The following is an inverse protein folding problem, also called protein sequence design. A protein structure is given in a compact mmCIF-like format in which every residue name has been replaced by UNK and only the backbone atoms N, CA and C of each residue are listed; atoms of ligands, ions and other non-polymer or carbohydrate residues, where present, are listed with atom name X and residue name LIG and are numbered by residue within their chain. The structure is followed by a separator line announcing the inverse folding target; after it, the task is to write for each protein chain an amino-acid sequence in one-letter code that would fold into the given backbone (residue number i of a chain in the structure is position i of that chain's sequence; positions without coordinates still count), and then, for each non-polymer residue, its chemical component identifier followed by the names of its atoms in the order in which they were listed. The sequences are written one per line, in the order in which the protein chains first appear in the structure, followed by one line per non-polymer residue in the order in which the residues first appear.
data_IF_052127903594
#
_entry.id   IF_052127903594
#
_cell.length_a   1.000
_cell.length_b   1.000
_cell.length_c   1.000
_cell.angle_alpha   90.00
_cell.angle_beta   90.00
_cell.angle_gamma   90.00
#
_symmetry.space_group_name_H-M   'P 1'
#
loop_
_entity.id
_entity.type
_entity.pdbx_description
1 polymer ?
#
# COMPACT_ATOMS: atom_id res chain seq x y z
N UNK A 1 -54.75 9.51 -34.28
CA UNK A 1 -53.80 10.68 -33.28
C UNK A 1 -52.93 9.09 -32.56
N UNK A 2 -53.25 7.91 -32.45
CA UNK A 2 -52.70 7.28 -31.72
C UNK A 2 -51.01 6.26 -32.20
N UNK A 3 -50.86 6.67 -33.65
CA UNK A 3 -49.59 6.25 -34.78
C UNK A 3 -48.85 6.76 -34.16
N UNK A 4 -48.16 8.24 -33.50
CA UNK A 4 -47.07 8.96 -33.31
C UNK A 4 -46.45 9.16 -32.62
N UNK A 5 -46.73 8.71 -31.06
CA UNK A 5 -46.46 8.28 -30.20
C UNK A 5 -45.28 7.53 -30.24
N UNK A 6 -45.09 6.19 -30.62
CA UNK A 6 -44.48 5.19 -30.71
C UNK A 6 -43.07 5.46 -31.75
N UNK A 7 -43.47 6.18 -32.68
CA UNK A 7 -42.56 6.74 -33.81
C UNK A 7 -41.67 7.64 -32.92
N UNK A 8 -41.74 8.29 -32.26
CA UNK A 8 -40.96 9.74 -31.30
C UNK A 8 -40.18 8.55 -30.18
N UNK A 9 -41.15 7.46 -29.28
CA UNK A 9 -40.25 7.38 -28.45
C UNK A 9 -39.22 5.56 -28.99
N UNK A 10 -39.44 5.66 -30.17
CA UNK A 10 -38.36 4.88 -31.34
C UNK A 10 -37.13 5.52 -31.59
N UNK A 11 -37.64 7.26 -32.24
CA UNK A 11 -35.73 8.03 -32.33
C UNK A 11 -35.38 8.28 -31.34
N UNK A 12 -35.89 8.86 -29.94
CA UNK A 12 -35.37 8.56 -28.89
C UNK A 12 -34.33 7.84 -28.14
N UNK A 13 -34.98 6.69 -28.24
CA UNK A 13 -34.47 5.20 -27.72
C UNK A 13 -32.77 5.13 -28.84
N UNK A 14 -32.89 5.23 -30.16
CA UNK A 14 -31.98 4.98 -31.11
C UNK A 14 -31.15 6.32 -30.99
N UNK A 15 -31.36 7.25 -30.46
CA UNK A 15 -30.43 8.37 -30.52
C UNK A 15 -29.29 8.50 -29.44
N UNK A 16 -30.11 7.79 -28.31
CA UNK A 16 -29.46 7.55 -27.36
C UNK A 16 -28.47 6.61 -27.24
N UNK A 17 -28.96 5.40 -27.99
CA UNK A 17 -27.97 4.08 -27.87
C UNK A 17 -26.94 4.32 -28.97
N UNK A 18 -26.98 5.64 -30.21
CA UNK A 18 -25.83 5.84 -30.83
C UNK A 18 -25.01 6.75 -30.43
N UNK A 19 -25.27 7.44 -29.57
CA UNK A 19 -24.35 8.39 -28.88
C UNK A 19 -23.78 7.75 -26.99
N UNK A 20 -24.02 6.61 -26.64
CA UNK A 20 -23.62 5.98 -25.53
C UNK A 20 -22.85 4.79 -26.56
N UNK A 21 -22.84 4.26 -27.84
CA UNK A 21 -22.03 3.31 -28.49
C UNK A 21 -20.48 4.03 -28.56
N UNK A 22 -20.54 5.13 -29.00
CA UNK A 22 -18.89 5.87 -29.68
C UNK A 22 -18.50 6.44 -27.72
N UNK A 23 -19.30 6.77 -26.93
CA UNK A 23 -18.80 6.99 -25.37
C UNK A 23 -18.14 5.75 -25.04
N UNK A 24 -19.05 4.67 -25.01
CA UNK A 24 -18.36 2.89 -24.77
C UNK A 24 -17.02 2.58 -25.82
N UNK A 25 -16.87 2.63 -26.73
CA UNK A 25 -15.88 2.85 -27.64
C UNK A 25 -14.49 3.76 -27.10
N UNK A 26 -15.11 4.63 -26.17
CA UNK A 26 -13.85 5.53 -26.15
C UNK A 26 -13.11 4.97 -24.58
N UNK A 27 -14.40 4.75 -24.08
CA UNK A 27 -14.16 3.96 -22.16
C UNK A 27 -13.99 3.23 -22.05
N UNK A 28 -14.10 1.99 -22.72
CA UNK A 28 -13.21 0.51 -22.74
C UNK A 28 -12.03 0.44 -22.42
N UNK A 29 -11.49 1.17 -23.68
CA UNK A 29 -9.73 0.87 -23.09
C UNK A 29 -9.05 1.27 -22.38
N UNK A 30 -9.66 2.13 -21.66
CA UNK A 30 -8.89 3.24 -20.23
C UNK A 30 -8.89 1.71 -19.06
N UNK A 31 -10.04 1.01 -19.09
CA UNK A 31 -10.98 0.58 -18.08
C UNK A 31 -9.80 -1.15 -18.24
N UNK A 32 -9.98 -1.44 -19.37
CA UNK A 32 -9.20 -2.29 -19.44
C UNK A 32 -7.51 -2.35 -19.22
N UNK A 33 -7.21 -1.31 -19.60
CA UNK A 33 -5.79 -1.14 -19.10
C UNK A 33 -5.66 -1.10 -17.30
N UNK A 34 -6.65 -0.54 -16.66
CA UNK A 34 -6.67 -0.41 -15.50
C UNK A 34 -6.39 -2.12 -14.60
N UNK A 35 -7.46 -2.68 -15.34
CA UNK A 35 -7.29 -4.51 -15.24
C UNK A 35 -6.31 -5.44 -15.42
N UNK A 36 -5.97 -4.80 -16.80
CA UNK A 36 -4.32 -5.09 -16.99
C UNK A 36 -3.48 -5.21 -15.96
N UNK A 37 -3.70 -3.86 -15.53
CA UNK A 37 -2.47 -3.38 -14.33
C UNK A 37 -2.19 -3.64 -13.38
N UNK A 38 -3.61 -4.00 -12.96
CA UNK A 38 -3.90 -4.92 -11.78
C UNK A 38 -3.85 -6.96 -11.47
N UNK A 39 -3.71 -7.19 -12.65
CA UNK A 39 -3.83 -8.53 -13.08
C UNK A 39 -2.20 -8.46 -13.12
N UNK A 40 -1.41 -7.20 -13.84
CA UNK A 40 0.20 -7.79 -13.40
C UNK A 40 0.54 -7.49 -11.95
N UNK A 41 -0.46 -7.32 -10.64
CA UNK A 41 0.03 -7.32 -9.83
C UNK A 41 0.46 -5.76 -9.79
N UNK A 42 0.58 -4.52 -10.42
CA UNK A 42 0.80 -3.29 -10.23
C UNK A 42 0.23 -2.36 -9.08
N UNK A 43 -0.50 -3.03 -8.79
CA UNK A 43 -1.38 -2.72 -7.31
C UNK A 43 -0.79 -2.63 -6.14
N UNK A 44 0.07 -3.65 -5.78
CA UNK A 44 1.02 -3.83 -4.70
C UNK A 44 1.92 -2.81 -4.15
N UNK A 45 2.56 -2.13 -5.48
CA UNK A 45 3.66 -0.61 -5.09
C UNK A 45 3.05 0.53 -6.01
N UNK A 46 1.88 0.13 -6.85
CA UNK A 46 1.03 1.62 -7.11
C UNK A 46 -0.01 1.61 -6.93
N UNK A 47 -0.64 2.49 -6.26
CA UNK A 47 -2.48 2.60 -6.09
C UNK A 47 -2.91 2.72 -7.50
N UNK A 48 -3.92 2.24 -7.95
CA UNK A 48 -4.78 2.10 -8.82
C UNK A 48 -5.71 3.38 -8.82
N UNK A 49 -6.67 3.60 -9.82
CA UNK A 49 -7.88 4.60 -9.79
C UNK A 49 -9.11 3.23 -9.49
N UNK A 50 -9.75 3.85 -8.07
CA UNK A 50 -10.84 2.40 -8.11
C UNK A 50 -12.16 3.28 -7.40
N UNK A 51 -13.23 2.71 -7.19
CA UNK A 51 -14.35 3.47 -7.11
C UNK A 51 -14.67 2.47 -5.63
N UNK A 52 -14.57 3.08 -4.14
CA UNK A 52 -14.32 2.13 -2.89
C UNK A 52 -16.48 2.55 -2.99
N UNK A 53 -17.02 2.00 -2.04
CA UNK A 53 -18.17 1.59 -1.67
C UNK A 53 -18.50 1.69 0.29
N UNK A 54 -19.38 2.83 0.36
CA UNK A 54 -18.88 2.97 2.13
C UNK A 54 -20.73 2.89 2.34
N UNK A 55 -20.79 2.61 3.49
CA UNK A 55 -22.21 3.00 4.00
C UNK A 55 -22.22 2.35 5.20
N UNK A 56 -23.15 2.96 6.05
CA UNK A 56 -23.48 2.62 6.95
C UNK A 56 -24.26 1.13 7.05
N UNK A 57 -24.16 -0.03 8.67
CA UNK A 57 -24.99 -0.91 8.06
C UNK A 57 -26.37 -0.87 7.59
N UNK A 58 -27.10 -1.36 6.53
CA UNK A 58 -28.38 -1.50 5.84
C UNK A 58 -28.54 0.17 5.45
N UNK A 59 -27.54 0.56 5.14
CA UNK A 59 -27.35 2.11 4.08
C UNK A 59 -28.20 1.33 2.70
N UNK A 60 -28.05 0.38 1.87
CA UNK A 60 -28.60 -0.03 0.36
C UNK A 60 -27.62 -0.25 -0.02
N UNK A 61 -26.68 -0.23 0.01
CA UNK A 61 -24.79 -0.21 -0.30
C UNK A 61 -25.20 -1.58 -1.49
N UNK A 62 -25.49 -2.97 -0.73
CA UNK A 62 -25.75 -4.11 -1.78
C UNK A 62 -26.87 -3.93 -2.70
N UNK A 63 -27.73 -2.93 -2.36
CA UNK A 63 -28.93 -2.59 -3.32
C UNK A 63 -28.51 -2.45 -4.92
N UNK A 64 -27.89 -0.92 -4.33
CA UNK A 64 -27.16 -0.39 -5.31
C UNK A 64 -26.20 -0.96 -6.05
N UNK A 65 -25.52 -1.89 -5.36
CA UNK A 65 -24.56 -2.63 -6.14
C UNK A 65 -25.17 -3.83 -7.38
N UNK A 66 -25.77 -4.21 -6.47
CA UNK A 66 -26.91 -5.18 -7.60
C UNK A 66 -28.02 -4.55 -8.54
N UNK A 67 -28.32 -3.44 -8.01
CA UNK A 67 -28.83 -2.74 -9.36
C UNK A 67 -27.93 -2.31 -10.51
N UNK A 68 -26.69 -2.16 -9.93
CA UNK A 68 -25.55 -2.23 -10.85
C UNK A 68 -24.99 -3.01 -11.73
N UNK A 69 -25.17 -4.42 -11.28
CA UNK A 69 -24.43 -5.43 -11.33
C UNK A 69 -25.68 -6.47 -12.17
N UNK A 70 -26.77 -6.27 -11.70
CA UNK A 70 -27.74 -7.35 -11.99
C UNK A 70 -28.24 -8.49 -11.66
N UNK A 71 -26.85 -8.82 -10.88
CA UNK A 71 -26.58 -10.01 -10.03
C UNK A 71 -26.71 -10.05 -8.47
N UNK A 72 -27.60 -10.96 -7.50
CA UNK A 72 -28.16 -10.72 -6.23
C UNK A 72 -27.21 -11.09 -5.74
N UNK A 73 -26.50 -10.15 -4.64
CA UNK A 73 -25.51 -10.08 -3.40
C UNK A 73 -26.44 -10.70 -2.33
N UNK A 74 -25.45 -11.74 -1.24
CA UNK A 74 -25.93 -12.17 0.11
C UNK A 74 -26.33 -10.69 0.62
N UNK A 75 -27.95 -11.33 1.28
CA UNK A 75 -28.80 -9.93 2.29
C UNK A 75 -29.06 -11.30 3.49
N UNK A 76 -29.57 -10.54 4.49
CA UNK A 76 -30.01 -10.78 5.45
C UNK A 76 -29.76 -10.40 6.87
N UNK A 77 -29.69 -10.77 8.34
CA UNK A 77 -29.19 -9.96 9.26
C UNK A 77 -28.22 -9.94 9.39
N UNK A 78 -27.70 -8.62 10.03
CA UNK A 78 -26.27 -8.67 10.58
C UNK A 78 -25.45 -8.14 9.55
N UNK A 79 -23.91 -8.28 9.70
CA UNK A 79 -23.11 -7.89 8.78
C UNK A 79 -23.14 -8.89 7.16
N UNK A 80 -23.52 -8.74 6.19
CA UNK A 80 -23.43 -9.38 4.84
C UNK A 80 -22.06 -9.30 4.56
N UNK A 81 -21.63 -8.01 4.44
CA UNK A 81 -20.00 -8.08 3.65
C UNK A 81 -19.00 -8.17 4.67
N UNK A 82 -18.80 -9.59 4.76
CA UNK A 82 -17.67 -9.76 5.86
C UNK A 82 -16.05 -9.30 5.03
N UNK A 83 -16.18 -9.34 3.81
CA UNK A 83 -14.50 -9.64 3.26
C UNK A 83 -15.03 -8.44 1.98
N UNK A 84 -13.99 -7.84 2.14
CA UNK A 84 -13.87 -6.82 0.57
C UNK A 84 -14.03 -7.51 -0.93
N UNK A 85 -15.35 -7.09 -1.29
CA UNK A 85 -15.74 -7.59 -2.80
C UNK A 85 -15.27 -6.50 -3.73
N UNK A 86 -14.65 -6.77 -4.77
CA UNK A 86 -14.53 -6.58 -6.07
C UNK A 86 -15.37 -7.14 -6.98
N UNK A 87 -16.08 -6.06 -7.32
CA UNK A 87 -17.06 -6.40 -8.38
C UNK A 87 -16.54 -5.24 -9.91
N UNK A 88 -16.01 -6.53 -10.90
CA UNK A 88 -15.88 -6.13 -11.89
C UNK A 88 -16.88 -6.58 -13.15
N UNK A 89 -17.68 -5.17 -13.54
CA UNK A 89 -18.74 -5.35 -14.71
C UNK A 89 -18.21 -4.99 -15.80
N UNK A 90 -18.08 -6.07 -16.69
CA UNK A 90 -17.85 -5.47 -18.20
C UNK A 90 -19.19 -5.73 -19.09
N UNK A 91 -19.62 -5.15 -19.77
CA UNK A 91 -20.58 -5.17 -21.16
C UNK A 91 -20.21 -5.78 -22.32
N UNK A 92 -20.81 -7.37 -22.41
CA UNK A 92 -20.60 -8.08 -23.77
C UNK A 92 -21.73 -8.41 -23.99
N UNK A 93 -22.12 -8.20 -25.91
CA UNK A 93 -22.76 -9.06 -26.59
C UNK A 93 -23.10 -10.41 -26.23
N UNK A 94 -22.65 -11.09 -25.41
CA UNK A 94 -22.62 -12.47 -25.51
C UNK A 94 -23.37 -13.28 -23.99
N UNK A 95 -24.05 -14.27 -24.12
CA UNK A 95 -24.45 -14.72 -23.40
C UNK A 95 -23.63 -14.29 -21.15
N UNK A 96 -24.69 -13.63 -20.14
CA UNK A 96 -24.39 -13.80 -19.06
C UNK A 96 -23.13 -14.95 -18.59
N UNK A 97 -21.94 -14.54 -18.28
CA UNK A 97 -21.04 -15.30 -17.50
C UNK A 97 -20.55 -14.90 -16.54
N UNK A 98 -20.18 -15.25 -15.22
CA UNK A 98 -20.00 -15.01 -13.80
C UNK A 98 -18.50 -15.82 -13.51
N UNK A 99 -17.43 -14.95 -13.13
CA UNK A 99 -16.27 -16.13 -12.32
C UNK A 99 -16.18 -15.19 -11.20
N UNK A 100 -15.82 -16.12 -10.19
CA UNK A 100 -15.52 -15.90 -8.85
C UNK A 100 -14.07 -16.11 -8.58
N UNK A 101 -13.42 -15.24 -7.98
CA UNK A 101 -11.80 -15.53 -7.24
C UNK A 101 -11.42 -15.00 -6.18
N UNK A 102 -10.46 -15.79 -5.48
CA UNK A 102 -10.75 -15.74 -3.78
C UNK A 102 -9.03 -16.32 -3.73
N UNK A 103 -8.17 -15.93 -2.47
CA UNK A 103 -6.76 -17.17 -2.07
C UNK A 103 -7.39 -17.58 -0.83
N UNK A 104 -7.10 -18.44 -0.57
CA UNK A 104 -7.28 -19.27 0.81
C UNK A 104 -5.89 -19.64 1.09
N UNK A 105 -5.36 -19.88 2.55
CA UNK A 105 -4.41 -20.95 2.98
C UNK A 105 -4.03 -22.29 2.06
N UNK A 106 -4.78 -22.63 1.57
CA UNK A 106 -4.69 -23.89 0.80
C UNK A 106 -5.11 -24.15 -0.81
N UNK A 107 -4.84 -22.75 -1.21
CA UNK A 107 -4.56 -22.02 -2.12
C UNK A 107 -5.72 -21.31 -3.11
N UNK A 108 -5.26 -21.15 -4.54
CA UNK A 108 -6.22 -19.68 -5.21
C UNK A 108 -7.23 -20.62 -5.81
N UNK A 109 -9.24 -20.03 -6.08
CA UNK A 109 -9.93 -20.73 -6.03
C UNK A 109 -10.44 -19.56 -7.49
N UNK A 110 -10.59 -20.09 -8.80
CA UNK A 110 -11.25 -19.77 -9.86
C UNK A 110 -12.09 -20.46 -10.41
N UNK A 111 -13.49 -19.78 -9.88
CA UNK A 111 -14.88 -20.94 -10.43
C UNK A 111 -15.74 -20.10 -11.19
N UNK A 112 -16.40 -20.48 -12.44
CA UNK A 112 -17.71 -20.36 -12.99
C UNK A 112 -18.89 -20.19 -12.43
N UNK A 113 -19.63 -19.49 -12.45
CA UNK A 113 -20.84 -19.20 -12.19
C UNK A 113 -21.62 -19.57 -13.14
N UNK A 114 -22.52 -20.76 -13.24
CA UNK A 114 -23.46 -20.81 -14.15
C UNK A 114 -24.93 -20.19 -14.46
N UNK A 115 -25.79 -19.34 -13.29
CA UNK A 115 -26.72 -18.85 -13.41
C UNK A 115 -26.36 -17.28 -12.41
N UNK A 116 -26.73 -16.61 -12.18
CA UNK A 116 -27.17 -15.16 -11.67
C UNK A 116 -27.83 -15.45 -10.44
N UNK A 117 -28.52 -16.43 -10.16
CA UNK A 117 -29.18 -16.66 -9.02
C UNK A 117 -28.04 -17.46 -7.85
N UNK A 118 -26.92 -17.78 -8.71
CA UNK A 118 -25.96 -18.87 -7.65
C UNK A 118 -24.83 -18.01 -6.93
N UNK A 119 -24.23 -16.77 -7.31
CA UNK A 119 -23.85 -16.15 -7.40
C UNK A 119 -23.76 -15.87 -5.73
N UNK A 120 -25.14 -15.38 -4.87
CA UNK A 120 -25.51 -14.95 -4.12
C UNK A 120 -24.78 -15.79 -3.10
N UNK A 121 -25.24 -17.27 -3.46
CA UNK A 121 -24.52 -18.42 -2.63
C UNK A 121 -23.01 -18.71 -2.76
N UNK A 122 -22.63 -18.79 -3.26
CA UNK A 122 -21.11 -18.68 -3.74
C UNK A 122 -20.24 -17.18 -2.90
N UNK A 123 -20.96 -16.29 -2.87
CA UNK A 123 -20.00 -15.14 -2.25
C UNK A 123 -20.50 -15.72 -0.98
N UNK A 124 -21.53 -16.11 -0.44
CA UNK A 124 -21.49 -16.48 1.16
C UNK A 124 -20.54 -17.55 1.30
N UNK A 125 -20.68 -18.57 0.04
CA UNK A 125 -19.72 -19.36 0.71
C UNK A 125 -18.19 -19.13 0.66
N UNK A 126 -17.84 -18.15 0.04
CA UNK A 126 -15.88 -17.56 -0.29
C UNK A 126 -16.38 -16.66 1.49
N UNK A 127 -17.11 -15.63 1.69
CA UNK A 127 -17.08 -15.00 2.91
C UNK A 127 -16.83 -16.23 3.93
N UNK A 128 -17.49 -17.26 4.16
CA UNK A 128 -17.85 -17.96 5.15
C UNK A 128 -16.05 -18.90 5.22
N UNK A 129 -15.49 -19.29 4.17
CA UNK A 129 -14.35 -19.76 3.90
C UNK A 129 -12.50 -18.51 4.44
N UNK A 130 -12.92 -17.40 4.55
CA UNK A 130 -12.06 -16.28 4.27
C UNK A 130 -12.48 -15.69 5.76
N UNK A 131 -13.16 -15.48 5.78
CA UNK A 131 -13.41 -15.32 7.86
C UNK A 131 -13.94 -15.46 8.43
N UNK A 132 -14.26 -16.98 8.19
CA UNK A 132 -14.25 -18.35 9.35
C UNK A 132 -15.50 -18.32 9.97
N UNK A 133 -16.10 -19.19 10.26
CA UNK A 133 -17.62 -19.71 10.87
C UNK A 133 -18.26 -18.37 11.72
N UNK A 134 -17.13 -17.61 12.53
CA UNK A 134 -17.35 -16.95 13.70
C UNK A 134 -17.70 -15.12 13.62
N UNK A 135 -18.31 -15.01 12.55
CA UNK A 135 -19.19 -13.89 12.43
C UNK A 135 -18.07 -12.80 12.15
N UNK A 136 -16.50 -13.17 11.73
CA UNK A 136 -15.38 -11.82 11.84
C UNK A 136 -15.60 -11.56 10.58
N UNK A 137 -14.22 -10.67 10.27
CA UNK A 137 -14.19 -9.50 9.03
C UNK A 137 -12.63 -10.63 8.61
N UNK A 138 -12.55 -10.51 7.28
CA UNK A 138 -11.08 -10.19 7.00
C UNK A 138 -11.10 -9.06 5.94
N UNK A 139 -9.02 -9.09 5.77
CA UNK A 139 -9.08 -8.56 4.73
C UNK A 139 -8.94 -8.78 3.35
N UNK A 140 -8.99 -9.86 3.16
CA UNK A 140 -9.06 -10.95 1.77
C UNK A 140 -9.39 -10.22 0.91
N UNK A 141 -9.63 -10.09 -0.44
CA UNK A 141 -10.34 -9.76 -1.40
C UNK A 141 -11.41 -10.88 -2.08
N UNK A 142 -12.49 -11.06 -2.15
CA UNK A 142 -12.92 -11.69 -3.32
C UNK A 142 -13.83 -10.75 -4.67
N UNK A 143 -12.66 -11.49 -5.46
CA UNK A 143 -12.85 -10.53 -7.28
C UNK A 143 -14.51 -11.36 -7.56
N UNK A 144 -15.50 -10.70 -8.05
CA UNK A 144 -16.33 -11.21 -8.82
C UNK A 144 -16.71 -10.75 -10.27
N UNK A 145 -16.01 -11.21 -11.01
CA UNK A 145 -16.02 -11.01 -13.01
C UNK A 145 -17.57 -11.26 -13.62
N UNK A 146 -18.06 -10.26 -13.72
CA UNK A 146 -19.49 -10.03 -14.24
C UNK A 146 -19.46 -9.68 -15.55
N UNK A 147 -19.94 -10.74 -16.84
CA UNK A 147 -19.83 -10.15 -17.84
C UNK A 147 -21.73 -10.32 -18.24
N UNK A 148 -22.06 -8.92 -18.57
CA UNK A 148 -24.14 -8.85 -19.49
C UNK A 148 -23.82 -7.76 -20.25
N UNK A 149 -24.82 -8.00 -21.22
CA UNK A 149 -24.81 -7.25 -22.31
C UNK A 149 -25.95 -5.32 -21.44
N UNK A 150 -26.38 -6.14 -20.09
CA UNK A 150 -27.18 -5.13 -19.39
C UNK A 150 -26.36 -4.32 -18.39
N UNK A 151 -24.85 -4.76 -18.18
CA UNK A 151 -24.33 -4.19 -17.26
C UNK A 151 -23.28 -3.29 -17.47
N UNK A 152 -23.06 -2.07 -17.15
CA UNK A 152 -22.09 -1.19 -17.37
C UNK A 152 -21.04 -1.43 -17.35
N UNK A 153 -20.23 -0.62 -18.23
CA UNK A 153 -18.18 -1.43 -17.72
C UNK A 153 -17.62 -0.11 -16.45
N UNK A 154 -17.38 -1.00 -15.67
CA UNK A 154 -16.90 -0.54 -14.13
C UNK A 154 -16.58 -1.20 -13.01
N UNK A 155 -15.49 -1.23 -12.41
CA UNK A 155 -14.86 -1.90 -11.65
C UNK A 155 -15.30 -1.25 -10.08
N UNK A 156 -16.43 -2.03 -9.01
CA UNK A 156 -16.52 -0.81 -7.72
C UNK A 156 -15.61 -2.14 -6.37
N UNK A 157 -15.28 -1.32 -5.56
CA UNK A 157 -15.03 -2.30 -4.45
C UNK A 157 -16.30 -2.31 -3.17
N UNK A 158 -16.90 -3.51 -3.00
CA UNK A 158 -18.01 -3.46 -1.81
C UNK A 158 -17.19 -3.39 -0.30
N UNK A 159 -17.48 -2.42 0.63
CA UNK A 159 -16.87 -2.44 1.77
C UNK A 159 -18.12 -3.08 2.76
N UNK A 160 -17.58 -3.51 4.02
CA UNK A 160 -18.08 -4.01 4.89
C UNK A 160 -19.00 -2.94 5.89
N UNK A 161 -20.23 -3.16 6.06
CA UNK A 161 -21.07 -1.60 6.03
C UNK A 161 -20.71 -1.65 7.73
N UNK A 162 -20.71 -0.27 7.93
CA UNK A 162 -20.32 0.61 9.53
C UNK A 162 -21.22 0.39 10.20
N UNK A 163 -21.32 -1.01 11.71
CA UNK A 163 -21.42 -1.33 12.70
C UNK A 163 -21.48 -0.90 13.94
N UNK A 164 -22.37 -0.06 14.44
CA UNK A 164 -22.22 0.41 16.14
C UNK A 164 -22.31 -0.66 16.83
N UNK A 165 -22.75 -1.26 17.00
CA UNK A 165 -22.89 -2.71 18.18
C UNK A 165 -22.68 -3.66 17.31
N UNK A 166 -21.73 -4.35 17.66
CA UNK A 166 -21.76 -5.78 18.26
C UNK A 166 -22.94 -6.83 18.35
N UNK A 167 -23.22 -7.17 17.24
CA UNK A 167 -23.94 -8.46 17.74
C UNK A 167 -23.41 -9.57 18.16
N UNK A 168 -24.65 -10.45 18.59
CA UNK A 168 -23.86 -11.79 18.91
C UNK A 168 -23.04 -12.87 18.44
N UNK A 169 -21.98 -13.21 18.55
CA UNK A 169 -20.94 -13.87 17.87
C UNK A 169 -19.92 -13.00 17.51
N UNK A 170 -20.01 -11.82 17.47
CA UNK A 170 -18.97 -10.76 16.51
C UNK A 170 -18.39 -10.59 18.06
N UNK A 171 -16.74 -10.21 17.74
CA UNK A 171 -16.08 -9.70 18.94
C UNK A 171 -16.49 -7.98 18.72
N UNK A 172 -16.27 -7.38 20.34
CA UNK A 172 -16.67 -5.82 20.46
C UNK A 172 -15.16 -4.87 19.56
N UNK A 173 -14.87 -5.66 19.17
CA UNK A 173 -13.71 -5.15 18.39
C UNK A 173 -13.95 -4.41 16.65
N UNK A 174 -15.41 -5.08 16.16
CA UNK A 174 -15.46 -5.42 14.74
C UNK A 174 -15.52 -4.14 14.32
N UNK A 175 -16.51 -2.82 15.36
CA UNK A 175 -16.52 -1.68 14.77
C UNK A 175 -15.26 -1.13 14.02
N UNK A 176 -13.66 -1.05 14.97
CA UNK A 176 -13.00 -0.44 15.15
C UNK A 176 -11.92 -0.93 13.54
N UNK A 177 -11.94 -2.90 13.35
CA UNK A 177 -11.63 -3.15 12.16
C UNK A 177 -12.11 -3.03 11.10
N UNK A 178 -13.83 -2.52 10.65
CA UNK A 178 -14.70 -1.86 9.67
C UNK A 178 -13.99 -0.85 9.52
N UNK A 179 -14.08 0.05 10.43
CA UNK A 179 -13.56 1.26 10.24
C UNK A 179 -11.78 1.51 9.27
N UNK A 180 -10.73 0.45 10.33
CA UNK A 180 -9.48 0.39 9.69
C UNK A 180 -9.80 -0.27 8.52
N UNK A 181 -10.19 -1.07 7.96
CA UNK A 181 -10.18 -1.70 6.56
C UNK A 181 -11.14 -0.86 5.51
N UNK A 182 -11.85 -0.18 6.03
CA UNK A 182 -12.23 1.64 4.81
C UNK A 182 -11.27 2.04 5.10
N UNK A 183 -10.78 2.80 6.30
CA UNK A 183 -9.67 3.64 6.04
C UNK A 183 -8.68 3.27 5.16
N UNK A 184 -8.25 1.85 5.03
CA UNK A 184 -6.94 1.46 4.05
C UNK A 184 -7.27 1.95 2.55
N UNK A 185 -9.09 1.40 2.27
CA UNK A 185 -8.77 2.01 0.88
C UNK A 185 -9.23 3.51 0.44
N UNK A 186 -9.96 4.19 1.62
CA UNK A 186 -10.25 5.54 1.50
C UNK A 186 -9.29 6.41 1.65
N UNK A 187 -8.36 6.38 2.12
CA UNK A 187 -7.16 7.04 2.62
C UNK A 187 -6.49 7.08 1.17
N UNK A 188 -6.65 6.72 0.53
CA UNK A 188 -5.49 6.44 -1.14
C UNK A 188 -6.67 7.41 -2.07
N UNK A 189 -5.77 8.49 -2.10
CA UNK A 189 -6.10 9.76 -2.69
C UNK A 189 -6.45 9.57 -4.41
N UNK A 190 -6.33 8.23 -4.83
CA UNK A 190 -6.75 7.75 -6.32
C UNK A 190 -8.20 6.96 -6.42
N UNK A 191 -8.49 6.74 -5.14
CA UNK A 191 -9.98 6.13 -5.08
C UNK A 191 -10.97 6.83 -4.99
N UNK A 192 -12.13 6.76 -5.58
CA UNK A 192 -13.18 7.36 -5.70
C UNK A 192 -14.10 6.96 -4.85
N UNK A 193 -14.56 7.75 -3.48
CA UNK A 193 -15.38 7.21 -2.14
C UNK A 193 -16.95 7.48 -3.03
N UNK A 194 -17.67 6.60 -2.74
CA UNK A 194 -19.33 6.33 -3.08
C UNK A 194 -19.59 6.22 -1.50
N UNK A 195 -20.25 7.35 -1.39
CA UNK A 195 -20.94 7.32 0.14
C UNK A 195 -22.60 6.90 0.06
N UNK A 196 -23.03 5.86 0.15
CA UNK A 196 -24.83 5.36 0.41
C UNK A 196 -25.49 5.95 2.01
N UNK A 197 -26.14 6.41 1.37
CA UNK A 197 -26.91 6.97 2.47
C UNK A 197 -28.61 7.31 2.08
N UNK A 198 -29.31 6.05 3.23
CA UNK A 198 -30.22 6.44 2.95
C UNK A 198 -31.46 7.66 3.58
N UNK A 199 -32.38 7.97 2.31
CA UNK A 199 -32.99 9.16 2.53
C UNK A 199 -33.95 9.09 3.84
N UNK A 200 -34.42 7.99 4.65
CA UNK A 200 -34.69 8.36 6.18
C UNK A 200 -34.02 8.48 7.24
N UNK A 201 -33.45 8.85 7.36
CA UNK A 201 -31.87 9.22 7.79
C UNK A 201 -31.20 10.29 7.75
N UNK A 202 -31.41 11.41 9.44
CA UNK A 202 -30.54 12.51 8.68
C UNK A 202 -29.05 12.09 8.12
N UNK A 203 -28.40 13.00 7.28
CA UNK A 203 -26.82 13.05 6.47
C UNK A 203 -26.20 13.66 7.58
N UNK A 204 -26.50 13.91 8.61
CA UNK A 204 -25.18 14.51 9.76
C UNK A 204 -24.57 13.49 10.55
N UNK A 205 -25.72 12.46 10.77
CA UNK A 205 -25.81 11.12 11.21
C UNK A 205 -25.29 9.61 10.75
N UNK A 206 -24.53 9.93 9.67
CA UNK A 206 -24.30 8.86 8.79
C UNK A 206 -23.03 9.00 9.02
N UNK A 207 -21.94 7.76 9.86
CA UNK A 207 -20.81 7.58 9.42
C UNK A 207 -19.78 7.53 8.94
N UNK A 208 -20.13 6.86 7.55
CA UNK A 208 -19.77 6.75 6.51
C UNK A 208 -19.07 7.83 5.90
N UNK A 209 -20.07 9.34 5.69
CA UNK A 209 -19.76 10.47 5.22
C UNK A 209 -18.77 11.50 6.60
N UNK A 210 -18.89 11.26 7.40
CA UNK A 210 -17.88 11.49 8.11
C UNK A 210 -16.35 11.03 8.00
N UNK A 211 -16.16 9.80 7.99
CA UNK A 211 -15.25 9.13 6.94
C UNK A 211 -14.58 9.46 6.10
N UNK A 212 -15.58 9.69 5.22
CA UNK A 212 -15.00 10.38 3.78
C UNK A 212 -14.60 11.85 3.84
N UNK A 213 -15.07 12.49 4.53
CA UNK A 213 -14.41 14.25 5.20
C UNK A 213 -13.47 13.51 5.87
N UNK A 214 -13.04 12.98 6.53
CA UNK A 214 -11.93 13.45 7.11
C UNK A 214 -10.79 12.65 6.29
N UNK A 215 -10.95 12.17 5.23
CA UNK A 215 -9.83 11.54 3.90
C UNK A 215 -10.15 12.78 2.60
N UNK A 216 -11.28 13.38 3.06
CA UNK A 216 -11.88 14.25 1.68
C UNK A 216 -12.21 15.50 1.90
N UNK A 217 -11.97 16.29 3.01
CA UNK A 217 -12.22 17.93 3.71
C UNK A 217 -13.18 18.25 2.21
N UNK A 218 -12.61 18.66 1.28
CA UNK A 218 -13.05 19.23 0.25
C UNK A 218 -14.01 18.77 -0.98
N UNK A 219 -14.48 17.65 -0.60
CA UNK A 219 -15.47 16.45 -1.41
C UNK A 219 -15.08 16.39 -3.10
N UNK A 220 -13.75 16.19 -2.95
CA UNK A 220 -13.18 16.23 -4.73
C UNK A 220 -13.64 15.33 -5.49
N UNK A 221 -13.05 14.08 -4.50
CA UNK A 221 -13.32 12.78 -4.83
C UNK A 221 -14.50 11.55 -4.49
N UNK A 222 -15.41 12.32 -3.27
CA UNK A 222 -16.72 11.48 -2.82
C UNK A 222 -17.71 11.99 -3.76
N UNK A 223 -19.09 11.08 -3.92
CA UNK A 223 -19.63 11.13 -4.20
C UNK A 223 -20.77 10.50 -3.59
N UNK A 224 -22.18 11.24 -3.22
CA UNK A 224 -23.10 10.90 -2.57
C UNK A 224 -23.85 9.72 -3.23
N UNK A 225 -24.81 9.17 -2.51
CA UNK A 225 -25.98 8.07 -3.27
C UNK A 225 -26.84 7.74 -2.08
N UNK A 226 -28.12 8.69 -2.66
CA UNK A 226 -28.76 9.23 -1.58
C UNK A 226 -30.02 7.46 -1.85
N UNK A 227 -30.63 6.59 -1.09
CA UNK A 227 -30.79 5.42 -1.41
C UNK A 227 -32.22 5.27 -0.26
N UNK A 228 -33.36 4.28 -0.64
CA UNK A 228 -34.29 3.96 -0.27
C UNK A 228 -35.08 5.72 -0.02
N UNK A 229 -35.87 6.14 -1.23
CA UNK A 229 -36.41 7.14 -1.33
C UNK A 229 -37.87 6.72 -0.99
N UNK A 230 -38.27 5.60 -0.93
CA UNK A 230 -39.82 5.06 -0.94
C UNK A 230 -39.94 4.87 0.62
N UNK A 231 -39.04 5.11 1.54
CA UNK A 231 -39.12 4.90 3.02
C UNK A 231 -39.14 5.97 3.71
N UNK A 232 -39.66 7.11 3.39
CA UNK A 232 -39.32 8.77 3.25
C UNK A 232 -40.79 9.05 3.93
N UNK A 233 -41.06 9.53 5.47
CA UNK A 233 -41.83 10.36 5.86
C UNK A 233 -42.56 11.35 5.33
N UNK A 234 -43.98 11.35 4.30
CA UNK A 234 -44.46 12.67 3.77
C UNK A 234 -44.34 13.91 4.33
N UNK A 235 -43.66 14.84 3.69
CA UNK A 235 -43.33 16.34 3.94
C UNK A 235 -41.81 16.08 4.16
N UNK A 236 -40.91 15.07 4.54
CA UNK A 236 -39.88 15.15 4.37
C UNK A 236 -38.98 15.34 3.25
N UNK A 237 -39.65 15.24 2.16
CA UNK A 237 -38.98 15.01 0.81
C UNK A 237 -38.29 16.49 0.85
N UNK A 238 -38.65 17.70 0.97
CA UNK A 238 -38.07 18.82 0.95
C UNK A 238 -36.16 18.65 1.60
N UNK A 239 -36.38 17.90 2.50
CA UNK A 239 -34.56 17.98 2.87
C UNK A 239 -33.84 17.28 1.89
N UNK A 240 -34.99 15.89 1.24
CA UNK A 240 -33.52 15.47 0.53
C UNK A 240 -33.23 15.54 -0.92
N UNK A 241 -34.03 16.63 -1.09
CA UNK A 241 -34.06 17.92 -2.12
C UNK A 241 -32.51 18.78 -1.95
N UNK A 242 -32.54 19.69 -0.20
CA UNK A 242 -32.04 20.39 0.02
C UNK A 242 -30.12 19.38 -0.63
N UNK A 243 -30.71 17.83 0.16
CA UNK A 243 -28.78 17.31 0.07
C UNK A 243 -28.67 17.36 -1.50
N UNK A 244 -29.80 17.08 -2.51
CA UNK A 244 -29.79 16.62 -3.93
C UNK A 244 -28.93 18.02 -4.55
N UNK A 245 -29.30 19.22 -4.13
CA UNK A 245 -29.24 20.39 -4.45
C UNK A 245 -27.59 21.06 -4.02
N UNK A 246 -27.11 19.91 -2.83
CA UNK A 246 -25.52 20.42 -2.30
C UNK A 246 -26.05 21.61 -1.64
N UNK A 247 -27.21 21.92 -0.84
CA UNK A 247 -27.50 22.55 -0.38
C UNK A 247 -26.92 22.33 1.43
N UNK A 248 -27.23 21.12 1.87
CA UNK A 248 -26.39 20.55 3.17
C UNK A 248 -24.97 20.69 3.44
N UNK A 249 -24.63 19.46 2.94
CA UNK A 249 -23.35 18.92 2.72
C UNK A 249 -22.98 19.42 1.57
N UNK A 250 -21.74 20.37 1.43
CA UNK A 250 -21.00 20.40 -0.39
C UNK A 250 -20.41 19.22 -0.65
N UNK A 251 -20.32 18.56 -2.06
CA UNK A 251 -19.64 17.56 -2.57
C UNK A 251 -19.38 17.80 -3.77
N UNK A 252 -18.27 18.19 -4.34
CA UNK A 252 -18.03 18.85 -5.16
C UNK A 252 -18.40 17.47 -6.63
N UNK A 253 -18.98 16.15 -6.40
CA UNK A 253 -19.57 15.26 -7.65
C UNK A 253 -21.07 15.32 -7.61
N UNK A 254 -21.16 16.05 -6.17
CA UNK A 254 -22.57 15.87 -5.48
C UNK A 254 -22.96 14.71 -5.44
N UNK A 255 -24.64 14.65 -5.71
CA UNK A 255 -25.69 13.49 -4.95
C UNK A 255 -26.47 13.04 -6.05
N UNK A 256 -26.85 11.56 -5.88
CA UNK A 256 -27.50 11.24 -6.91
C UNK A 256 -28.39 10.28 -6.26
N UNK A 257 -29.95 10.58 -6.37
CA UNK A 257 -30.58 9.56 -5.78
C UNK A 257 -31.42 8.08 -6.80
N UNK A 258 -31.33 7.19 -6.19
CA UNK A 258 -31.36 5.32 -6.56
C UNK A 258 -32.67 5.03 -6.19
N UNK A 259 -33.65 4.52 -6.47
CA UNK A 259 -34.70 3.49 -6.40
C UNK A 259 -34.12 1.53 -6.02
N UNK A 260 -34.16 1.28 -5.61
CA UNK A 260 -33.80 -0.10 -5.37
C UNK A 260 -34.83 -1.27 -5.40
N UNK A 261 -34.33 -2.56 -5.29
CA UNK A 261 -35.16 -3.23 -5.25
C UNK A 261 -35.62 -3.49 -3.45
N UNK A 262 -36.70 -3.53 -3.15
CA UNK A 262 -37.00 -3.87 -1.76
C UNK A 262 -37.04 -5.17 -1.32
N UNK A 263 -36.86 -5.56 -0.13
CA UNK A 263 -36.67 -7.31 0.48
C UNK A 263 -38.38 -7.58 -0.04
N UNK A 264 -39.28 -7.15 -0.42
CA UNK A 264 -40.79 -8.01 -1.31
C UNK A 264 -40.21 -8.08 -2.21
N UNK A 265 -39.91 -6.93 -3.19
CA UNK A 265 -39.68 -7.43 -4.57
C UNK A 265 -38.53 -8.32 -5.34
N UNK A 266 -37.57 -8.67 -3.67
CA UNK A 266 -36.74 -9.58 -4.31
C UNK A 266 -37.80 -11.41 -3.81
N UNK A 267 -38.27 -11.44 -2.92
CA UNK A 267 -39.27 -12.07 -2.58
C UNK A 267 -40.09 -12.54 -3.58
N UNK A 268 -40.95 -11.90 -4.19
CA UNK A 268 -41.31 -11.66 -5.45
C UNK A 268 -41.10 -11.99 -6.88
N UNK A 269 -39.26 -12.05 -6.68
CA UNK A 269 -38.67 -12.04 -8.10
C UNK A 269 -38.69 -11.46 -8.82
N UNK A 270 -38.98 -10.12 -8.53
CA UNK A 270 -39.04 -9.16 -9.43
C UNK A 270 -37.80 -8.91 -10.25
N UNK A 271 -37.92 -8.89 -11.98
CA UNK A 271 -36.52 -8.95 -12.72
C UNK A 271 -35.94 -7.27 -12.32
N UNK A 272 -35.05 -7.48 -12.76
CA UNK A 272 -34.20 -6.57 -13.09
C UNK A 272 -34.80 -4.89 -14.12
N UNK A 273 -34.95 -5.75 -15.43
CA UNK A 273 -35.99 -4.57 -15.73
C UNK A 273 -37.20 -3.95 -15.58
N UNK A 274 -37.95 -4.92 -14.87
CA UNK A 274 -39.13 -4.17 -13.95
C UNK A 274 -38.82 -3.05 -13.15
N UNK A 275 -37.58 -3.71 -12.25
CA UNK A 275 -36.98 -2.66 -11.34
C UNK A 275 -36.69 -1.60 -11.87
N UNK A 276 -36.38 -0.96 -12.95
CA UNK A 276 -35.65 0.16 -13.57
C UNK A 276 -37.05 0.64 -14.15
N UNK A 277 -38.11 -0.29 -14.45
CA UNK A 277 -39.18 0.46 -14.76
C UNK A 277 -40.06 1.08 -13.45
N UNK A 278 -40.27 0.56 -12.78
CA UNK A 278 -40.70 0.65 -11.67
C UNK A 278 -39.83 1.78 -11.15
N UNK A 279 -38.72 2.24 -11.25
CA UNK A 279 -37.85 3.14 -10.44
C UNK A 279 -37.85 4.31 -11.39
N UNK A 280 -38.01 4.70 -12.73
CA UNK A 280 -38.48 5.59 -13.76
C UNK A 280 -40.08 5.87 -13.45
N UNK A 281 -40.75 4.98 -13.36
CA UNK A 281 -41.85 5.42 -12.75
C UNK A 281 -42.58 5.93 -11.51
N UNK A 282 -41.59 5.56 -10.43
CA UNK A 282 -41.77 6.09 -9.08
C UNK A 282 -41.18 8.02 -9.30
N UNK A 283 -40.29 8.44 -9.76
CA UNK A 283 -39.65 9.04 -9.82
C UNK A 283 -40.38 10.17 -10.65
N UNK A 284 -41.20 10.05 -11.64
CA UNK A 284 -42.09 10.68 -13.25
C UNK A 284 -43.40 10.51 -12.31
N UNK A 285 -43.61 10.13 -11.26
CA UNK A 285 -45.07 10.09 -10.91
C UNK A 285 -44.66 11.12 -9.09
N UNK A 286 -43.84 10.52 -9.30
CA UNK A 286 -43.79 11.31 -7.42
C UNK A 286 -43.78 13.03 -7.68
N UNK A 287 -44.85 13.74 -6.84
CA UNK A 287 -44.98 15.63 -7.03
C UNK A 287 -43.82 16.13 -6.92
N UNK A 288 -42.41 15.54 -6.56
CA UNK A 288 -41.44 16.40 -5.76
C UNK A 288 -40.52 15.98 -6.96
N UNK A 289 -40.02 14.74 -6.76
CA UNK A 289 -38.84 14.20 -7.29
C UNK A 289 -39.19 14.18 -8.58
N UNK A 290 -39.92 14.42 -9.20
CA UNK A 290 -40.56 14.89 -10.80
C UNK A 290 -39.49 16.07 -11.43
N UNK A 291 -39.33 17.02 -10.69
CA UNK A 291 -38.70 18.34 -11.07
C UNK A 291 -37.04 18.46 -11.07
N UNK A 292 -36.63 16.62 -10.75
CA UNK A 292 -35.20 16.80 -10.63
C UNK A 292 -34.91 15.88 -11.82
N UNK A 293 -34.28 16.87 -12.93
CA UNK A 293 -33.74 16.40 -14.07
C UNK A 293 -32.47 16.40 -13.31
N UNK A 294 -31.90 14.83 -14.53
CA UNK A 294 -30.49 14.11 -14.67
C UNK A 294 -30.07 14.26 -13.48
N UNK A 295 -30.55 13.97 -11.95
CA UNK A 295 -29.77 13.46 -10.75
C UNK A 295 -30.39 12.12 -10.26
N UNK A 296 -31.23 11.69 -10.70
CA UNK A 296 -31.92 10.25 -10.21
C UNK A 296 -32.30 9.14 -11.28
N UNK A 297 -32.08 8.27 -10.75
CA UNK A 297 -32.31 7.11 -11.49
C UNK A 297 -30.86 6.21 -11.70
N UNK A 298 -31.04 5.16 -11.19
CA UNK A 298 -29.72 3.78 -11.46
C UNK A 298 -28.86 4.18 -12.71
N UNK A 299 -29.29 4.11 -14.02
CA UNK A 299 -28.63 4.58 -15.24
C UNK A 299 -27.77 6.04 -15.20
N UNK A 300 -28.38 6.77 -14.57
CA UNK A 300 -27.24 8.05 -14.21
C UNK A 300 -26.58 7.92 -13.62
N UNK A 301 -26.68 7.29 -12.26
CA UNK A 301 -25.59 6.70 -11.37
C UNK A 301 -24.03 6.13 -12.35
N UNK A 302 -24.89 4.95 -12.94
CA UNK A 302 -23.71 4.26 -13.74
C UNK A 302 -23.13 4.86 -14.57
N UNK A 303 -23.71 5.54 -15.27
CA UNK A 303 -23.44 6.57 -16.46
C UNK A 303 -22.25 7.99 -16.07
N UNK A 304 -22.38 8.18 -14.93
CA UNK A 304 -21.88 9.37 -14.10
C UNK A 304 -20.30 8.52 -13.21
N UNK A 305 -20.65 7.49 -12.69
CA UNK A 305 -19.69 6.69 -12.17
C UNK A 305 -18.36 6.27 -13.24
N UNK A 306 -18.97 5.79 -14.27
CA UNK A 306 -18.12 5.49 -15.61
C UNK A 306 -17.44 6.60 -15.99
N UNK A 307 -17.89 7.80 -16.26
CA UNK A 307 -17.69 8.92 -16.96
C UNK A 307 -16.66 9.71 -15.59
N UNK A 308 -16.44 9.39 -14.26
CA UNK A 308 -15.97 10.45 -12.82
C UNK A 308 -14.97 8.94 -13.18
N UNK A 309 -14.82 7.85 -13.39
CA UNK A 309 -13.68 6.78 -13.18
C UNK A 309 -13.03 7.26 -14.50
N UNK A 310 -13.49 6.93 -15.72
CA UNK A 310 -12.40 7.45 -16.99
C UNK A 310 -11.83 8.56 -16.70
N UNK A 311 -12.30 9.83 -16.53
CA UNK A 311 -11.81 11.23 -16.09
C UNK A 311 -10.59 11.10 -15.37
N UNK A 312 -11.17 9.86 -14.51
CA UNK A 312 -9.94 10.14 -13.01
C UNK A 312 -8.57 9.40 -13.59
N UNK A 313 -9.50 8.29 -14.51
CA UNK A 313 -7.87 7.57 -14.85
C UNK A 313 -7.04 8.61 -16.11
N UNK A 314 -7.97 9.16 -16.50
CA UNK A 314 -6.73 10.24 -17.69
C UNK A 314 -6.13 11.00 -17.20
N UNK A 315 -7.02 11.42 -16.08
CA UNK A 315 -5.93 12.83 -15.15
C UNK A 315 -4.59 11.96 -14.76
N UNK A 316 -4.53 10.55 -14.17
CA UNK A 316 -3.82 10.12 -13.32
C UNK A 316 -2.96 9.50 -13.86
N UNK A 317 -2.94 9.25 -15.24
CA UNK A 317 -2.18 7.93 -15.89
C UNK A 317 -0.67 8.95 -16.04
N UNK A 318 -0.55 9.89 -16.68
CA UNK A 318 1.09 10.43 -16.62
C UNK A 318 1.77 10.58 -15.05
N UNK A 319 1.33 10.51 -14.20
CA UNK A 319 1.47 10.53 -13.15
C UNK A 319 1.86 8.85 -12.80
N UNK A 320 1.01 7.91 -12.86
CA UNK A 320 1.15 6.68 -12.91
C UNK A 320 1.99 6.20 -13.31
N UNK A 321 2.45 6.81 -14.95
CA UNK A 321 3.73 5.93 -15.57
C UNK A 321 5.20 6.88 -14.89
N UNK A 322 5.02 7.96 -14.40
CA UNK A 322 6.66 8.73 -13.52
C UNK A 322 6.53 7.54 -12.78
N UNK A 323 5.11 6.94 -11.86
CA UNK A 323 5.18 6.87 -10.41
C UNK A 323 6.30 5.56 -11.03
N UNK A 324 5.73 4.11 -11.74
CA UNK A 324 6.15 2.87 -12.64
C UNK A 324 7.20 2.87 -12.79
N UNK A 325 7.67 4.14 -14.17
CA UNK A 325 9.21 4.28 -13.77
C UNK A 325 10.39 4.42 -12.78
N UNK A 326 9.56 5.22 -12.12
CA UNK A 326 9.97 5.57 -10.83
C UNK A 326 10.75 4.55 -9.99
N UNK A 327 9.85 3.62 -9.93
CA UNK A 327 10.01 2.16 -9.18
C UNK A 327 10.62 1.19 -10.09
N UNK A 328 10.55 1.63 -11.01
CA UNK A 328 11.33 0.53 -11.86
C UNK A 328 12.77 1.10 -11.80
N UNK A 329 12.97 2.14 -11.74
CA UNK A 329 14.65 2.32 -11.40
C UNK A 329 14.56 2.19 -10.21
N UNK A 330 14.19 2.59 -9.31
CA UNK A 330 14.92 2.13 -7.87
C UNK A 330 14.77 1.05 -7.82
N UNK A 331 14.24 -0.13 -8.08
CA UNK A 331 14.13 -1.73 -7.76
C UNK A 331 15.40 -2.17 -9.19
N UNK A 332 15.61 -1.47 -10.29
CA UNK A 332 17.01 -1.93 -11.42
C UNK A 332 18.34 -1.31 -10.46
N UNK A 333 18.13 -0.49 -9.75
CA UNK A 333 19.49 0.37 -8.74
C UNK A 333 19.89 -0.76 -7.90
N UNK A 334 18.22 -1.56 -7.23
CA UNK A 334 19.13 -2.16 -5.74
C UNK A 334 19.49 -3.67 -6.68
N UNK A 335 18.50 -4.10 -7.75
CA UNK A 335 18.93 -5.57 -8.37
C UNK A 335 20.51 -5.29 -8.86
N UNK A 336 21.06 -4.00 -9.66
CA UNK A 336 22.22 -3.79 -9.72
C UNK A 336 22.87 -3.71 -8.56
N UNK A 337 22.95 -3.53 -7.37
CA UNK A 337 23.50 -3.77 -6.21
C UNK A 337 24.14 -5.01 -5.62
N UNK A 338 23.15 -6.03 -6.11
CA UNK A 338 23.01 -7.39 -5.62
C UNK A 338 23.67 -8.26 -6.89
N UNK A 339 24.38 -8.03 -7.98
CA UNK A 339 25.01 -8.31 -8.99
C UNK A 339 24.26 -9.77 -9.57
N UNK A 340 24.29 -10.21 -10.67
CA UNK A 340 23.95 -11.41 -10.67
C UNK A 340 23.83 -12.52 -9.55
N UNK A 341 22.89 -13.31 -9.55
CA UNK A 341 23.05 -14.19 -8.18
C UNK A 341 23.80 -15.47 -8.43
N UNK A 342 24.32 -16.11 -7.82
CA UNK A 342 25.30 -16.74 -7.69
C UNK A 342 24.93 -18.34 -8.78
N UNK A 343 26.01 -18.68 -9.86
CA UNK A 343 25.13 -19.48 -11.03
C UNK A 343 24.50 -20.81 -10.48
N UNK A 344 24.05 -21.33 -11.15
CA UNK A 344 23.32 -22.75 -10.74
C UNK A 344 24.30 -24.04 -11.06
N UNK A 345 25.21 -23.68 -12.49
CA UNK A 345 26.39 -24.76 -12.40
C UNK A 345 27.51 -25.15 -12.02
N UNK A 346 27.94 -25.96 -11.84
CA UNK A 346 29.00 -25.73 -11.08
C UNK A 346 30.37 -25.69 -11.58
N UNK A 347 30.36 -24.89 -12.90
CA UNK A 347 31.53 -24.76 -13.94
C UNK A 347 31.82 -22.82 -13.63
N UNK A 348 30.54 -22.80 -13.79
CA UNK A 348 30.26 -21.06 -13.44
C UNK A 348 30.26 -20.59 -12.20
N UNK A 349 29.85 -21.44 -11.31
CA UNK A 349 30.54 -21.04 -9.46
C UNK A 349 31.77 -21.03 -9.56
N UNK A 350 32.23 -21.77 -10.21
CA UNK A 350 34.26 -21.57 -9.88
C UNK A 350 34.44 -20.20 -10.21
N UNK A 351 34.34 -20.00 -11.32
CA UNK A 351 34.41 -18.31 -12.20
C UNK A 351 34.11 -17.25 -11.61
N UNK A 352 32.68 -17.90 -10.71
CA UNK A 352 32.15 -16.87 -9.89
C UNK A 352 32.59 -16.57 -8.32
N UNK A 353 33.27 -17.37 -7.84
CA UNK A 353 34.05 -17.57 -6.58
C UNK A 353 34.84 -17.32 -6.91
N UNK A 354 36.12 -17.60 -8.25
CA UNK A 354 37.35 -16.88 -8.18
C UNK A 354 37.35 -15.58 -8.38
N UNK A 355 35.93 -14.80 -8.99
CA UNK A 355 35.19 -13.26 -9.08
C UNK A 355 35.61 -12.59 -7.84
N UNK A 356 34.79 -13.34 -6.65
CA UNK A 356 34.59 -12.68 -5.52
C UNK A 356 35.95 -12.63 -4.76
N UNK A 357 36.88 -13.38 -4.99
CA UNK A 357 38.42 -13.71 -4.31
C UNK A 357 39.21 -12.58 -4.71
N UNK A 358 38.86 -12.59 -6.00
CA UNK A 358 39.84 -11.54 -6.95
C UNK A 358 38.91 -10.03 -6.68
N UNK A 359 38.14 -9.89 -5.96
CA UNK A 359 37.40 -8.87 -6.11
C UNK A 359 37.97 -8.40 -4.50
N UNK A 360 37.58 -9.05 -3.34
CA UNK A 360 38.15 -9.26 -2.34
C UNK A 360 39.44 -9.09 -2.18
N UNK A 361 40.52 -9.69 -2.77
CA UNK A 361 42.27 -9.54 -2.53
C UNK A 361 42.44 -8.22 -3.47
N UNK A 362 41.70 -7.59 -4.58
CA UNK A 362 41.84 -6.26 -5.17
C UNK A 362 41.93 -5.11 -3.61
N UNK A 363 40.59 -5.19 -2.97
CA UNK A 363 40.02 -4.43 -1.79
C UNK A 363 41.02 -4.26 -0.38
N UNK A 364 41.57 -5.87 -0.56
CA UNK A 364 42.74 -5.84 0.99
C UNK A 364 44.04 -5.18 0.32
N UNK A 365 44.01 -5.58 -1.02
CA UNK A 365 45.68 -4.98 -1.61
C UNK A 365 45.50 -3.54 -1.60
N UNK A 366 44.09 -2.77 -1.87
CA UNK A 366 44.05 -1.23 -2.05
C UNK A 366 43.97 -0.50 -0.38
N UNK A 367 43.61 -1.41 0.00
CA UNK A 367 43.51 -1.27 2.13
C UNK A 367 44.93 -1.20 2.60
N UNK A 368 45.58 -2.12 1.92
CA UNK A 368 47.05 -2.31 2.47
C UNK A 368 48.10 -0.92 1.92
N UNK A 369 47.66 -0.85 0.38
CA UNK A 369 48.15 0.30 -0.15
C UNK A 369 47.94 1.88 0.23
N UNK A 370 46.70 1.86 1.01
CA UNK A 370 46.03 3.03 1.37
C UNK A 370 45.21 3.58 0.32
N UNK A 371 45.00 3.15 -0.67
CA UNK A 371 43.85 3.78 -1.86
C UNK A 371 42.54 3.54 -1.22
N UNK A 372 42.24 4.87 -1.40
CA UNK A 372 40.76 5.54 -0.97
C UNK A 372 39.91 4.76 -2.43
N UNK A 373 38.76 3.87 -2.22
CA UNK A 373 37.58 3.59 -3.25
C UNK A 373 36.82 4.81 -3.12
N UNK A 374 36.60 5.09 -3.81
CA UNK A 374 35.34 6.46 -4.49
C UNK A 374 33.77 6.36 -3.30
N UNK A 375 33.43 5.25 -2.84
CA UNK A 375 32.27 4.71 -2.16
C UNK A 375 32.77 4.79 -0.09
N UNK A 376 32.90 6.19 0.28
CA UNK A 376 33.48 6.88 1.51
C UNK A 376 32.56 6.07 2.32
N UNK A 377 33.04 5.71 3.84
CA UNK A 377 32.75 5.47 5.03
C UNK A 377 33.66 6.05 5.51
N UNK A 378 33.04 7.43 6.83
CA UNK A 378 33.87 8.08 7.28
C UNK A 378 35.14 7.21 8.17
N UNK A 379 34.93 5.76 8.85
CA UNK A 379 35.78 4.75 9.78
C UNK A 379 36.89 4.24 9.20
N UNK A 380 37.22 4.42 7.72
CA UNK A 380 37.78 3.17 7.08
C UNK A 380 39.62 3.51 7.32
N UNK A 381 40.16 4.47 7.23
CA UNK A 381 41.48 5.02 7.20
C UNK A 381 42.33 4.50 8.55
N UNK A 382 42.51 3.13 7.84
CA UNK A 382 43.77 2.31 8.76
C UNK A 382 45.08 3.10 9.00
N UNK A 383 45.71 3.41 7.48
CA UNK A 383 47.20 3.97 7.93
C UNK A 383 46.38 5.61 8.98
N UNK A 384 45.47 6.58 8.70
CA UNK A 384 45.27 7.55 9.87
C UNK A 384 45.30 7.16 11.44
N UNK A 385 44.51 5.95 11.57
CA UNK A 385 44.84 5.97 13.05
C UNK A 385 46.07 4.56 13.32
N UNK A 386 46.85 3.97 12.44
CA UNK A 386 47.84 3.51 12.86
C UNK A 386 48.91 5.10 13.33
N UNK A 387 48.68 6.05 12.26
CA UNK A 387 49.67 7.17 12.22
C UNK A 387 49.43 7.72 13.90
N UNK A 388 48.40 7.65 14.23
CA UNK A 388 47.80 8.16 15.52
C UNK A 388 48.90 7.37 16.74
N UNK A 389 48.45 6.04 16.62
CA UNK A 389 49.19 5.58 17.70
C UNK A 389 50.47 5.69 17.53
N UNK A 390 51.58 5.86 16.36
CA UNK A 390 52.69 6.09 15.97
C UNK A 390 53.10 7.22 16.72
N UNK A 391 51.94 8.08 16.97
CA UNK A 391 52.01 9.60 17.48
C UNK A 391 52.43 9.75 18.91
N UNK A 392 51.83 8.67 19.46
CA UNK A 392 51.58 8.79 20.86
C UNK A 392 52.78 7.74 21.17
N UNK A 393 53.16 6.67 20.40
CA UNK A 393 54.49 6.21 21.00
C UNK A 393 55.81 6.97 20.39
N UNK A 394 56.04 7.84 19.81
CA UNK A 394 57.46 8.99 19.77
C UNK A 394 56.81 9.56 21.01
N UNK A 395 55.68 10.26 21.13
CA UNK A 395 55.72 10.87 23.16
C UNK A 395 56.16 10.41 24.29
N UNK A 396 55.61 8.83 24.18
CA UNK A 396 55.90 7.79 25.13
C UNK A 396 57.67 7.91 25.05
N UNK A 397 58.44 7.97 24.18
CA UNK A 397 59.48 7.62 23.87
C UNK A 397 60.56 8.94 24.33
N UNK A 398 59.89 10.03 24.04
CA UNK A 398 60.25 11.09 24.33
C UNK A 398 60.34 11.67 25.41
N UNK A 399 59.52 11.40 26.60
CA UNK A 399 59.01 11.56 28.00
C UNK A 399 59.91 10.79 28.55
N UNK A 400 59.86 9.16 28.04
CA UNK A 400 61.47 8.42 28.85
C UNK A 400 62.66 9.07 28.81
N UNK A 401 62.89 9.94 28.21
CA UNK A 401 64.32 10.29 27.22
C UNK A 401 64.54 11.52 28.25
N UNK A 402 63.47 12.32 28.64
CA UNK A 402 63.14 13.57 29.81
C UNK A 402 63.25 12.62 31.09
N UNK A 403 62.71 11.86 31.44
CA UNK A 403 62.78 11.43 32.89
C UNK A 403 64.13 10.48 32.61
N UNK A 404 64.84 9.84 32.17
CA UNK A 404 65.84 9.22 31.89
C UNK A 404 67.46 10.48 32.46
N UNK A 405 67.29 11.13 31.12
CA UNK A 405 68.16 12.44 31.49
C UNK A 405 68.05 13.22 32.86
N UNK A 406 66.93 13.42 33.64
CA UNK A 406 66.78 13.67 34.65
C UNK A 406 67.40 12.65 35.57
N UNK A 407 67.25 11.53 36.02
CA UNK A 407 67.14 10.38 37.03
C UNK A 407 68.91 10.08 36.46
N UNK A 408 69.09 10.42 35.83
CA UNK A 408 70.51 9.49 35.42
C UNK A 408 71.83 9.69 35.81
N UNK A 409 72.37 10.84 36.22
CA UNK A 409 73.00 11.32 37.45
C UNK A 409 72.85 10.81 38.64
N UNK A 410 71.36 10.71 39.41
CA UNK A 410 71.75 10.01 40.47
C UNK A 410 71.70 8.85 40.80
N UNK A 411 71.07 7.80 39.25
CA UNK A 411 70.89 6.20 39.33
C UNK A 411 72.75 6.22 38.94
N UNK A 412 73.25 6.79 38.20
CA UNK A 412 74.93 6.79 38.14
C UNK A 412 75.65 7.00 39.24
N UNK A 413 75.27 7.44 40.09
CA UNK A 413 75.92 8.12 41.32
C UNK A 413 76.07 7.14 42.04
N UNK A 414 74.74 6.64 42.47
CA UNK A 414 74.42 5.57 43.10
C UNK A 414 74.91 4.13 42.38
N UNK A 415 74.88 3.88 41.51
CA UNK A 415 75.28 2.70 41.04
C UNK A 415 76.73 2.71 41.16
N UNK A 416 77.52 4.12 41.05
CA UNK A 416 78.76 3.79 41.10
C UNK A 416 79.43 3.33 42.58
N UNK A 417 78.98 4.32 43.59
CA UNK A 417 78.79 3.81 44.77
C UNK A 417 78.34 2.54 45.47
N UNK A 418 77.97 1.54 44.61
CA UNK A 418 77.59 0.39 45.32
C UNK A 418 78.23 -0.79 44.75
N UNK A 419 78.55 -0.55 43.11
CA UNK A 419 79.23 -1.32 42.28
C UNK A 419 80.51 -1.14 41.80
N UNK A 420 81.55 -0.01 43.03
CA UNK A 420 83.04 0.26 42.47
C UNK A 420 83.55 -1.49 43.27
N UNK A 421 84.27 -1.48 41.95
CA UNK A 421 84.99 -3.08 42.34
C UNK A 421 86.86 -2.52 42.28
N UNK A 422 87.98 -3.13 41.86
CA UNK A 422 88.94 -2.76 41.99
C UNK A 422 89.58 -1.69 41.22
N UNK A 423 88.60 -0.58 40.76
CA UNK A 423 88.55 0.37 39.80
C UNK A 423 89.14 1.57 40.81
N UNK A 424 90.17 2.14 40.09
CA UNK A 424 90.72 3.64 40.59
C UNK A 424 89.44 4.93 41.12
N UNK A 425 89.19 5.52 41.91
CA UNK A 425 88.32 6.45 41.74
C UNK A 425 88.75 7.64 40.73
N UNK A 426 87.66 7.54 39.60
CA UNK A 426 87.78 8.50 38.22
C UNK A 426 87.40 7.38 36.82
N UNK A 427 87.66 5.97 37.16
CA UNK A 427 87.41 5.78 36.24
C UNK A 427 85.64 4.94 35.53
N UNK A 428 85.26 4.76 34.82
CA UNK A 428 83.64 5.08 34.80
C UNK A 428 83.66 3.32 34.04
N UNK A 429 83.10 2.11 34.80
CA UNK A 429 83.00 1.02 34.53
C UNK A 429 82.22 0.94 33.20
N UNK A 430 82.28 0.89 31.88
CA UNK A 430 81.16 0.53 30.72
C UNK A 430 80.39 -1.00 31.18
N UNK A 431 80.35 -1.90 32.04
CA UNK A 431 79.20 -2.48 31.96
C UNK A 431 78.00 -1.60 32.88
N UNK A 432 78.31 -0.85 33.64
CA UNK A 432 77.52 -0.36 34.08
C UNK A 432 76.64 0.69 33.21
N UNK A 433 76.89 1.11 32.30
CA UNK A 433 76.15 1.59 31.23
C UNK A 433 75.87 0.77 30.80
N UNK A 434 76.53 0.01 30.11
CA UNK A 434 75.49 -1.33 29.71
C UNK A 434 74.61 -1.90 30.45
N UNK A 435 74.26 -2.53 31.46
CA UNK A 435 73.28 -2.38 32.19
C UNK A 435 72.33 -1.37 32.18
N UNK A 436 72.27 -0.15 32.52
CA UNK A 436 72.02 1.34 32.76
C UNK A 436 70.68 1.58 30.98
N UNK A 437 71.41 0.92 30.11
CA UNK A 437 71.33 1.04 28.80
C UNK A 437 70.07 -0.20 28.69
N UNK A 438 70.52 -1.17 28.78
CA UNK A 438 69.28 -2.61 28.64
C UNK A 438 68.70 -1.99 30.17
N UNK A 439 68.94 -1.71 30.98
CA UNK A 439 67.21 -1.63 32.02
C UNK A 439 66.32 -0.58 31.28
N UNK A 440 66.81 0.75 30.57
CA UNK A 440 66.09 1.48 29.97
C UNK A 440 65.30 1.40 28.40
N UNK A 441 65.93 0.24 28.39
CA UNK A 441 65.41 -0.82 26.95
C UNK A 441 64.54 -1.23 27.26
N UNK A 442 65.10 -2.68 28.34
CA UNK A 442 63.69 -3.14 29.06
C UNK A 442 61.91 -2.51 29.19
N UNK A 443 62.37 -1.25 29.54
CA UNK A 443 60.98 -0.02 30.23
C UNK A 443 60.39 0.08 28.63
N UNK A 444 61.06 0.29 27.79
CA UNK A 444 60.55 0.36 26.41
C UNK A 444 59.63 -0.29 25.93
N UNK A 445 59.82 -1.73 26.13
CA UNK A 445 59.00 -3.21 25.60
C UNK A 445 58.31 -3.29 26.31
N UNK A 446 57.50 -2.72 27.07
CA UNK A 446 55.91 -2.89 27.56
C UNK A 446 55.02 -2.08 26.68
N UNK A 447 55.27 -0.67 26.80
CA UNK A 447 54.46 0.17 25.64
C UNK A 447 54.42 0.17 24.63
N UNK A 448 55.57 -0.13 24.00
CA UNK A 448 55.98 -1.04 22.65
C UNK A 448 54.80 -2.30 22.30
N UNK A 449 54.58 -3.01 23.01
CA UNK A 449 53.52 -4.37 22.84
C UNK A 449 52.25 -3.57 23.28
N UNK A 450 52.04 -2.77 23.66
CA UNK A 450 50.43 -2.41 23.73
C UNK A 450 50.39 -1.24 22.95
N UNK A 451 50.93 -0.51 21.97
CA UNK A 451 51.14 0.26 20.40
C UNK A 451 50.71 -0.93 19.76
N UNK A 452 51.51 -1.78 19.32
CA UNK A 452 51.32 -3.40 18.80
C UNK A 452 49.59 -3.87 18.53
N UNK A 453 49.27 -3.94 19.75
CA UNK A 453 48.40 -4.45 20.69
C UNK A 453 46.53 -3.27 20.03
N UNK A 454 47.38 -1.96 19.78
CA UNK A 454 46.55 -1.31 19.65
C UNK A 454 46.32 -0.94 17.87
N UNK A 455 47.27 -1.46 17.90
CA UNK A 455 47.27 -0.75 16.45
C UNK A 455 46.74 -2.33 15.15
N UNK A 456 46.96 -3.89 16.15
CA UNK A 456 46.38 -5.17 15.69
C UNK A 456 45.10 -5.09 15.93
N UNK A 457 44.76 -4.44 16.94
CA UNK A 457 43.03 -4.77 17.31
C UNK A 457 42.03 -3.55 16.56
N UNK A 458 42.85 -2.72 16.01
CA UNK A 458 41.99 -1.20 15.01
C UNK A 458 41.80 -2.14 13.68
N UNK A 459 43.11 -2.81 13.20
CA UNK A 459 43.39 -3.86 11.94
C UNK A 459 42.36 -4.75 12.02
N UNK A 460 42.29 -5.96 13.20
CA UNK A 460 40.98 -6.92 13.04
C UNK A 460 39.70 -6.04 13.03
N UNK A 461 39.73 -4.98 14.05
CA UNK A 461 38.40 -4.43 13.64
C UNK A 461 37.48 -4.28 12.77
N UNK A 462 38.74 -3.35 11.76
CA UNK A 462 38.24 -2.96 9.94
C UNK A 462 38.02 -4.79 9.14
N UNK A 463 39.17 -5.48 9.70
CA UNK A 463 38.35 -6.64 9.01
C UNK A 463 37.19 -7.43 8.83
N UNK A 464 36.51 -7.64 10.59
CA UNK A 464 35.69 -7.42 10.93
C UNK A 464 33.80 -6.90 10.38
N UNK A 465 34.81 -5.48 9.94
CA UNK A 465 33.81 -4.54 9.40
C UNK A 465 33.59 -4.83 7.79
N UNK A 466 34.13 -5.54 7.10
CA UNK A 466 34.22 -5.07 6.23
C UNK A 466 33.22 -6.65 5.88
N UNK A 467 33.02 -7.67 6.02
CA UNK A 467 32.23 -8.82 5.56
C UNK A 467 30.44 -8.45 5.76
#
# INVERSE_FOLDING_TARGET
MALNADMVQKDEDTHNGMLNSSFEKKVRPFLDLIDKLRAMGVEQDVALPTIAVIGDQSSGKSSVLESLSGVQLPRGNGIMTRCPLALKLKKCDSNWKCKIKYQTADGSFDEDIKAPSDVGEAVLEAQKMLAGHQKGISQDLITLEVESSSTPDLTLIDLPGIARVAVEGQPLDIEKKIKELIMSYIEQEKTIILVTIPCNVDIATTEALSMARQCDPQGERTLGVLTKPDLMDRGTENSAIRVLNNQSISLKKGYIMVKCRSQWDIEGSITLEDAIKAERSFFEMHSVFKYIEGKCTTQVLANRLTTELVGQIKHLLPCLRQEVNRKFYETTEELNKFEYGAPTDNKSQIIFLNGLIMKYSANVQSLALGECHRNFKENMMMYAKARCCFAKWFEIVKDQEKSWNADLHDTVKRFMTQNTGRELPGFINYQVFENLAQQHITMLEGPALDILKEVAGDIGGIEGKTV
#
